data_IF_224191827352
#
_entry.id   IF_224191827352
#
_cell.length_a   1.000
_cell.length_b   1.000
_cell.length_c   1.000
_cell.angle_alpha   90.00
_cell.angle_beta   90.00
_cell.angle_gamma   90.00
#
_symmetry.space_group_name_H-M   'P 1'
#
loop_
_entity.id
_entity.type
_entity.pdbx_description
1 polymer ?
#
# COMPACT_ATOMS: atom_id res chain seq x y z
N UNK A 1 -13.31 8.91 -4.62
CA UNK A 1 -13.34 10.53 -5.21
C UNK A 1 -13.29 10.94 -3.46
N UNK A 2 -12.07 11.84 -3.44
CA UNK A 2 -12.70 12.14 -1.89
C UNK A 2 -13.16 13.35 -2.05
N UNK A 3 -14.36 13.33 -0.90
CA UNK A 3 -15.48 14.25 -0.83
C UNK A 3 -14.73 15.73 -1.00
N UNK A 4 -15.30 16.85 -1.89
CA UNK A 4 -14.79 17.76 -1.95
C UNK A 4 -14.57 18.64 -0.69
N UNK A 5 -13.49 19.25 -0.29
CA UNK A 5 -12.99 20.09 1.13
C UNK A 5 -14.56 20.99 1.55
N UNK A 6 -15.11 20.29 2.00
CA UNK A 6 -16.35 21.32 3.04
C UNK A 6 -16.11 21.59 4.54
N UNK A 7 -16.91 22.42 4.86
CA UNK A 7 -16.84 23.13 6.29
C UNK A 7 -16.83 21.93 6.97
N UNK A 8 -15.95 21.98 8.37
CA UNK A 8 -16.02 20.71 9.21
C UNK A 8 -17.05 20.95 10.02
N UNK A 9 -17.87 20.23 10.02
CA UNK A 9 -19.67 20.17 10.56
C UNK A 9 -19.98 18.96 10.84
N UNK A 10 -20.73 18.73 12.04
CA UNK A 10 -21.52 17.07 11.67
C UNK A 10 -22.51 17.25 10.85
N UNK A 11 -22.97 18.43 10.12
CA UNK A 11 -23.68 18.24 8.91
C UNK A 11 -23.05 17.52 7.99
N UNK A 12 -22.23 18.30 7.35
CA UNK A 12 -21.42 18.03 6.45
C UNK A 12 -20.64 16.48 6.34
N UNK A 13 -20.33 16.28 7.59
CA UNK A 13 -19.66 14.59 8.14
C UNK A 13 -21.71 13.58 7.34
N UNK A 14 -22.76 14.10 8.21
CA UNK A 14 -23.46 13.29 8.01
C UNK A 14 -24.51 12.52 6.84
N UNK A 15 -24.14 14.29 5.90
CA UNK A 15 -24.60 14.49 4.42
C UNK A 15 -23.67 13.64 3.60
N UNK A 16 -22.46 13.35 4.20
CA UNK A 16 -20.84 12.58 3.31
C UNK A 16 -21.89 11.52 3.65
N UNK A 17 -22.46 10.84 4.80
CA UNK A 17 -22.62 9.85 5.29
C UNK A 17 -23.75 9.39 4.49
N UNK A 18 -24.79 9.73 4.47
CA UNK A 18 -25.96 9.78 3.24
C UNK A 18 -25.13 9.61 2.39
N UNK A 19 -24.50 10.36 1.42
CA UNK A 19 -24.39 9.97 0.03
C UNK A 19 -23.36 8.63 -0.20
N UNK A 20 -22.47 8.28 0.55
CA UNK A 20 -22.16 6.79 0.91
C UNK A 20 -23.19 5.84 0.39
N UNK A 21 -23.80 5.99 1.55
CA UNK A 21 -25.15 5.22 2.09
C UNK A 21 -25.91 4.85 0.91
N UNK A 22 -26.25 5.70 -0.50
CA UNK A 22 -27.16 6.21 -1.20
C UNK A 22 -26.27 5.45 -2.46
N UNK A 23 -24.70 5.31 -2.49
CA UNK A 23 -24.01 4.50 -2.96
C UNK A 23 -23.90 2.76 -2.98
N UNK A 24 -23.97 2.54 -1.90
CA UNK A 24 -24.43 1.22 -0.82
C UNK A 24 -25.67 0.84 -1.67
N UNK A 25 -26.59 1.21 -1.23
CA UNK A 25 -28.11 1.13 -1.50
C UNK A 25 -27.70 0.61 -2.89
N UNK A 26 -27.40 1.73 -3.96
CA UNK A 26 -27.49 1.56 -5.57
C UNK A 26 -26.42 0.29 -6.04
N UNK A 27 -25.60 -0.12 -5.24
CA UNK A 27 -25.04 -1.33 -6.00
C UNK A 27 -25.41 -2.55 -5.27
N UNK A 28 -26.12 -2.60 -4.21
CA UNK A 28 -26.73 -3.66 -3.85
C UNK A 28 -28.07 -4.11 -4.89
N UNK A 29 -28.84 -2.94 -5.10
CA UNK A 29 -29.82 -3.05 -6.06
C UNK A 29 -29.37 -3.81 -7.58
N UNK A 30 -28.14 -3.32 -7.66
CA UNK A 30 -27.31 -3.75 -8.98
C UNK A 30 -27.08 -4.80 -9.09
N UNK A 31 -26.91 -5.46 -7.82
CA UNK A 31 -25.78 -6.83 -7.87
C UNK A 31 -26.34 -7.63 -8.30
N UNK A 32 -25.60 -8.80 -8.25
CA UNK A 32 -25.63 -10.01 -9.46
C UNK A 32 -24.67 -10.97 -8.74
N UNK A 33 -25.13 -12.26 -8.66
CA UNK A 33 -24.70 -13.69 -7.96
C UNK A 33 -23.32 -13.80 -8.65
N UNK A 34 -22.52 -14.37 -8.07
CA UNK A 34 -21.48 -14.57 -8.41
C UNK A 34 -20.80 -16.27 -7.94
N UNK A 35 -19.88 -16.36 -8.49
CA UNK A 35 -19.81 -17.86 -7.86
C UNK A 35 -18.34 -17.52 -7.04
N UNK A 36 -18.47 -18.38 -5.43
CA UNK A 36 -17.20 -18.11 -4.70
C UNK A 36 -16.46 -19.12 -4.07
N UNK A 37 -16.58 -20.46 -5.02
CA UNK A 37 -15.48 -21.02 -5.08
C UNK A 37 -15.16 -21.81 -6.21
N UNK A 38 -13.78 -22.47 -6.19
CA UNK A 38 -13.21 -22.86 -4.57
C UNK A 38 -12.85 -21.37 -4.16
N UNK A 39 -12.04 -21.73 -2.92
CA UNK A 39 -11.05 -20.93 -2.41
C UNK A 39 -9.63 -21.11 -2.30
N UNK A 40 -8.90 -19.73 -2.81
CA UNK A 40 -7.37 -20.22 -2.65
C UNK A 40 -6.69 -18.91 -1.93
N UNK A 41 -5.84 -19.16 -1.50
CA UNK A 41 -5.10 -17.72 -0.30
C UNK A 41 -3.33 -18.46 -1.08
N UNK A 42 -3.27 -17.18 -1.40
CA UNK A 42 -1.81 -16.76 -1.79
C UNK A 42 -0.93 -15.81 -0.80
N UNK A 43 -0.13 -15.94 -0.05
CA UNK A 43 0.22 -14.87 0.35
C UNK A 43 2.34 -14.60 0.68
N UNK A 44 2.31 -13.74 0.62
CA UNK A 44 3.76 -13.83 0.48
C UNK A 44 4.37 -12.18 1.59
N UNK A 45 5.54 -12.75 2.58
CA UNK A 45 6.58 -12.27 3.51
C UNK A 45 7.12 -10.86 2.56
N UNK A 46 7.41 -9.78 3.04
CA UNK A 46 7.89 -8.99 2.38
C UNK A 46 8.78 -8.52 3.66
N UNK A 47 10.07 -7.89 3.09
CA UNK A 47 10.55 -6.81 4.68
C UNK A 47 10.86 -5.59 3.79
N UNK A 48 10.45 -4.43 4.57
CA UNK A 48 9.98 -3.21 4.03
C UNK A 48 11.11 -2.38 4.32
N UNK A 49 12.07 -1.94 3.79
CA UNK A 49 13.06 -0.64 3.84
C UNK A 49 12.51 0.27 4.85
N UNK A 50 12.45 0.83 6.10
CA UNK A 50 12.77 1.53 6.92
C UNK A 50 13.33 2.96 7.49
N UNK A 51 13.00 4.18 6.16
CA UNK A 51 14.01 5.23 6.45
C UNK A 51 13.47 6.22 7.07
N UNK A 52 12.37 6.16 7.26
CA UNK A 52 11.58 6.90 8.49
C UNK A 52 12.19 7.08 9.79
N UNK A 53 12.69 8.33 9.83
CA UNK A 53 13.65 8.32 11.42
C UNK A 53 12.88 8.18 13.05
N UNK A 54 11.46 9.00 12.49
CA UNK A 54 10.32 8.95 14.11
C UNK A 54 10.25 7.33 14.23
N UNK A 55 9.80 6.47 12.99
CA UNK A 55 9.77 4.96 12.89
C UNK A 55 11.42 4.02 13.97
N UNK A 56 12.72 4.64 13.20
CA UNK A 56 13.46 3.85 13.92
C UNK A 56 13.81 4.53 15.26
N UNK A 57 13.85 6.10 15.22
CA UNK A 57 13.71 6.53 16.86
C UNK A 57 13.16 5.17 18.15
N UNK A 58 11.39 5.61 17.70
CA UNK A 58 10.63 4.64 18.88
C UNK A 58 10.79 3.15 18.61
N UNK A 59 11.37 2.57 17.70
CA UNK A 59 11.68 1.38 17.76
C UNK A 59 13.01 1.01 18.90
N UNK A 60 14.36 2.30 19.07
CA UNK A 60 15.08 2.52 20.07
C UNK A 60 14.64 2.37 21.12
N UNK A 61 13.63 3.32 21.20
CA UNK A 61 12.95 3.72 22.74
C UNK A 61 12.28 2.54 23.12
N UNK A 62 12.22 1.64 22.27
CA UNK A 62 10.94 0.10 22.68
C UNK A 62 9.47 0.61 22.15
N UNK A 63 9.25 1.58 22.29
CA UNK A 63 7.80 1.99 21.69
C UNK A 63 7.24 1.03 21.03
N UNK A 64 7.38 1.06 19.46
CA UNK A 64 7.58 -0.08 18.78
C UNK A 64 8.47 -1.25 18.94
N UNK A 65 7.93 -2.00 19.58
CA UNK A 65 7.89 -3.60 19.59
C UNK A 65 7.83 -4.73 18.51
N UNK A 66 8.04 -3.91 17.03
CA UNK A 66 8.83 -4.70 15.88
C UNK A 66 9.25 -5.27 16.12
N UNK A 67 10.30 -7.10 15.46
CA UNK A 67 11.83 -7.06 15.02
C UNK A 67 12.10 -6.28 13.68
N UNK A 68 13.48 -6.39 14.01
CA UNK A 68 13.97 -5.40 12.39
C UNK A 68 15.20 -6.09 11.59
N UNK A 69 15.35 -6.13 10.90
CA UNK A 69 16.28 -7.32 10.37
C UNK A 69 16.99 -5.90 9.08
N UNK A 70 18.15 -6.27 8.66
CA UNK A 70 19.07 -5.50 7.83
C UNK A 70 18.69 -5.86 6.29
N UNK A 71 18.26 -4.62 5.74
CA UNK A 71 17.93 -4.73 4.38
C UNK A 71 19.17 -5.73 3.48
N UNK A 72 18.69 -6.77 2.54
CA UNK A 72 18.75 -7.66 1.63
C UNK A 72 19.00 -6.90 0.10
N UNK A 73 19.29 -7.52 -0.60
CA UNK A 73 19.34 -6.92 -2.32
C UNK A 73 17.52 -7.74 -2.80
N UNK A 74 17.30 -8.80 -1.91
CA UNK A 74 16.11 -9.12 -2.26
C UNK A 74 15.00 -8.88 -1.09
N UNK A 75 13.87 -7.88 -1.26
CA UNK A 75 13.73 -7.67 -0.33
C UNK A 75 12.37 -9.11 0.34
N UNK A 76 12.06 -9.91 -0.86
CA UNK A 76 11.34 -10.92 -0.01
C UNK A 76 12.25 -12.13 0.90
N UNK A 77 13.47 -11.46 0.95
CA UNK A 77 14.71 -12.36 1.94
C UNK A 77 14.65 -11.54 3.12
N UNK A 78 14.62 -12.54 4.39
CA UNK A 78 14.87 -11.90 5.54
C UNK A 78 16.24 -11.68 5.51
N UNK A 79 16.65 -10.45 5.98
CA UNK A 79 17.99 -10.30 6.84
C UNK A 79 18.57 -10.63 8.01
N UNK A 80 19.99 -10.48 8.60
CA UNK A 80 20.15 -10.51 9.68
C UNK A 80 18.77 -9.72 10.67
N UNK A 81 19.05 -10.16 11.82
CA UNK A 81 18.27 -9.32 12.88
C UNK A 81 19.19 -8.09 13.11
N UNK A 82 18.52 -6.45 13.47
CA UNK A 82 18.76 -5.63 13.64
C UNK A 82 20.04 -6.03 15.13
N UNK A 83 20.91 -5.41 15.39
CA UNK A 83 21.42 -5.29 16.65
C UNK A 83 22.66 -3.66 16.85
N UNK A 84 23.12 -4.23 17.65
CA UNK A 84 24.32 -2.49 18.03
C UNK A 84 25.37 -2.69 17.00
N UNK A 85 25.90 -4.31 16.64
CA UNK A 85 27.01 -3.86 15.77
C UNK A 85 26.04 -3.86 14.12
N UNK A 86 24.98 -3.76 13.64
CA UNK A 86 24.92 -3.41 12.56
C UNK A 86 23.53 -2.33 12.03
N UNK A 87 23.99 -1.55 13.29
CA UNK A 87 22.83 -0.08 13.92
C UNK A 87 22.94 0.52 12.63
N UNK A 88 23.82 0.79 12.18
CA UNK A 88 24.43 1.82 10.76
C UNK A 88 23.07 1.36 9.38
N UNK A 89 22.77 0.32 9.40
CA UNK A 89 22.67 -0.20 8.23
C UNK A 89 21.26 -0.23 7.91
N UNK A 90 20.81 0.18 6.90
CA UNK A 90 19.38 -0.17 6.51
C UNK A 90 18.24 -1.03 6.86
N UNK A 91 17.63 -0.44 8.00
CA UNK A 91 16.36 -1.38 8.92
C UNK A 91 15.48 -1.92 7.86
N UNK A 92 15.32 -2.86 7.70
CA UNK A 92 13.36 -3.40 7.45
C UNK A 92 13.13 -3.99 8.31
N UNK A 93 11.46 -4.22 8.28
CA UNK A 93 10.18 -4.41 9.06
C UNK A 93 9.75 -5.89 8.34
N UNK A 94 9.36 -7.04 8.90
CA UNK A 94 8.45 -8.11 8.05
C UNK A 94 7.28 -7.83 7.72
N UNK A 95 6.69 -7.73 7.32
CA UNK A 95 5.14 -7.32 6.67
C UNK A 95 4.75 -8.40 5.70
N UNK A 96 3.26 -8.47 5.18
CA UNK A 96 2.67 -9.45 4.79
C UNK A 96 1.47 -8.74 3.24
N UNK A 97 1.59 -9.18 2.12
CA UNK A 97 0.53 -9.17 0.87
C UNK A 97 -0.06 -10.15 0.78
N UNK A 98 -1.03 -10.52 0.96
CA UNK A 98 -2.01 -11.53 0.14
C UNK A 98 -2.85 -11.32 -0.76
N UNK A 99 -3.44 -12.60 -1.98
CA UNK A 99 -4.37 -12.22 -2.26
C UNK A 99 -5.13 -13.65 -2.07
N UNK A 100 -6.44 -13.24 -1.87
CA UNK A 100 -7.44 -14.20 -1.55
C UNK A 100 -8.29 -14.59 -2.79
N UNK A 101 -8.28 -15.46 -3.57
CA UNK A 101 -9.39 -16.10 -4.75
C UNK A 101 -11.12 -16.69 -3.99
N UNK A 102 -11.44 -15.96 -3.93
CA UNK A 102 -13.03 -17.39 -4.19
C UNK A 102 -13.48 -16.43 -5.41
N UNK A 103 -13.92 -18.02 -6.15
CA UNK A 103 -14.13 -18.55 -7.29
C UNK A 103 -14.01 -17.23 -8.35
N UNK A 104 -14.55 -16.09 -8.40
CA UNK A 104 -14.31 -15.11 -9.33
C UNK A 104 -14.08 -13.63 -8.68
N UNK A 105 -14.41 -13.76 -7.27
CA UNK A 105 -13.47 -12.63 -6.91
C UNK A 105 -12.27 -12.78 -6.26
N UNK A 106 -11.49 -11.95 -6.35
CA UNK A 106 -10.03 -11.57 -5.69
C UNK A 106 -10.31 -11.08 -4.40
N UNK A 107 -9.87 -10.71 -3.41
CA UNK A 107 -9.42 -9.58 -2.26
C UNK A 107 -8.07 -9.81 -2.33
N UNK A 108 -7.76 -8.44 -2.55
CA UNK A 108 -6.30 -7.90 -2.32
C UNK A 108 -6.13 -7.22 -0.85
N UNK A 109 -5.52 -7.91 -0.19
CA UNK A 109 -4.43 -7.68 1.20
C UNK A 109 -3.16 -7.29 1.16
N UNK A 110 -3.42 -5.71 1.80
CA UNK A 110 -2.06 -4.95 1.63
C UNK A 110 -2.01 -4.44 3.06
N UNK A 111 -0.73 -4.16 3.27
CA UNK A 111 -0.91 -3.96 4.89
C UNK A 111 -0.61 -2.75 4.98
N UNK A 112 -1.05 -1.84 4.58
CA UNK A 112 -1.11 -0.43 4.55
C UNK A 112 -2.40 0.45 4.00
N UNK A 113 -1.87 1.94 3.75
CA UNK A 113 -2.86 2.80 3.09
C UNK A 113 -2.40 3.15 2.02
N UNK A 114 -3.12 2.28 0.48
CA UNK A 114 -2.66 2.79 -0.82
C UNK A 114 -3.22 4.25 -0.97
N UNK A 115 -2.42 4.66 -1.59
CA UNK A 115 -2.69 6.11 -2.49
C UNK A 115 -3.67 5.36 -3.34
N UNK A 116 -4.69 6.45 -3.95
CA UNK A 116 -5.31 5.95 -4.88
C UNK A 116 -4.97 5.89 -6.34
N UNK A 117 -3.54 6.66 -6.43
CA UNK A 117 -2.41 6.24 -7.65
C UNK A 117 -1.99 5.58 -7.72
N UNK A 118 -1.14 4.47 -6.87
CA UNK A 118 -1.59 2.83 -6.96
C UNK A 118 -2.29 1.84 -7.08
N UNK A 119 -3.85 2.16 -6.58
CA UNK A 119 -5.12 1.46 -6.95
C UNK A 119 -5.32 1.42 -8.55
N UNK A 120 -5.36 3.13 -8.85
CA UNK A 120 -6.18 3.38 -10.40
C UNK A 120 -5.23 3.55 -11.49
N UNK A 121 -4.10 3.95 -11.29
CA UNK A 121 -2.92 4.31 -12.15
C UNK A 121 -2.96 5.43 -12.22
N UNK A 122 -3.28 6.15 -12.06
CA UNK A 122 -3.91 7.84 -11.92
C UNK A 122 -2.89 8.81 -11.70
N UNK A 123 -1.56 8.52 -11.91
CA UNK A 123 -0.93 9.09 -11.32
C UNK A 123 -0.62 10.60 -11.76
N UNK A 124 -0.30 11.76 -11.13
CA UNK A 124 0.50 12.89 -11.30
C UNK A 124 1.43 13.08 -12.80
N UNK A 125 1.15 13.69 -13.71
CA UNK A 125 2.18 13.39 -14.93
C UNK A 125 1.84 15.42 -15.37
N UNK A 126 3.25 15.44 -16.13
CA UNK A 126 4.41 15.26 -15.30
C UNK A 126 4.73 15.31 -14.14
N UNK A 127 5.51 14.82 -13.27
CA UNK A 127 6.37 14.85 -12.29
C UNK A 127 6.66 16.04 -11.78
N UNK A 128 6.58 16.86 -10.66
CA UNK A 128 6.96 17.65 -10.19
C UNK A 128 8.25 17.57 -10.12
N UNK A 129 9.29 18.52 -10.66
CA UNK A 129 10.73 18.74 -10.98
C UNK A 129 11.18 18.96 -9.05
N UNK A 130 10.38 19.67 -8.56
CA UNK A 130 10.55 19.54 -6.97
C UNK A 130 10.24 18.27 -6.04
N UNK A 131 9.58 17.36 -6.52
CA UNK A 131 9.72 16.08 -5.84
C UNK A 131 11.11 15.54 -5.38
N UNK A 132 10.68 14.88 -4.22
CA UNK A 132 12.64 14.04 -4.02
C UNK A 132 12.60 13.05 -4.75
N UNK A 133 12.16 12.51 -5.77
CA UNK A 133 12.32 11.65 -6.50
C UNK A 133 11.31 11.68 -7.90
N UNK A 134 11.33 12.83 -9.03
CA UNK A 134 10.30 12.93 -9.78
C UNK A 134 11.05 12.03 -11.21
N UNK A 135 12.09 11.14 -11.35
CA UNK A 135 12.37 10.22 -12.40
C UNK A 135 12.29 8.95 -11.71
N UNK A 136 11.82 8.75 -10.70
CA UNK A 136 11.61 7.32 -10.15
C UNK A 136 10.66 6.49 -11.16
N UNK A 137 11.16 5.51 -11.04
CA UNK A 137 9.99 4.46 -11.89
C UNK A 137 8.72 4.03 -10.87
N UNK A 138 7.17 4.29 -12.10
CA UNK A 138 6.34 3.93 -11.15
C UNK A 138 5.88 2.60 -11.24
N UNK A 139 5.50 2.42 -9.81
CA UNK A 139 4.76 1.05 -9.26
C UNK A 139 3.70 0.53 -10.14
N UNK A 140 3.45 -0.86 -10.40
CA UNK A 140 2.52 -1.69 -10.86
C UNK A 140 1.27 -1.22 -9.93
N UNK A 141 0.26 -1.18 -10.41
CA UNK A 141 -1.07 -0.74 -10.07
C UNK A 141 -2.04 -1.80 -9.45
N UNK A 142 -2.95 -1.77 -8.87
CA UNK A 142 -4.33 -2.68 -8.39
C UNK A 142 -4.56 -2.65 -9.78
N UNK A 143 -4.94 -2.22 -10.12
CA UNK A 143 -5.93 -2.23 -11.77
C UNK A 143 -5.02 -2.91 -13.36
N UNK A 144 -3.65 -2.87 -12.87
CA UNK A 144 -2.75 -3.10 -13.64
C UNK A 144 -2.62 -4.32 -13.35
N UNK A 145 -2.60 -5.17 -12.00
CA UNK A 145 -1.98 -6.07 -11.69
C UNK A 145 -3.95 -7.16 -11.56
N UNK A 146 -4.44 -7.05 -11.32
CA UNK A 146 -5.66 -7.65 -11.15
C UNK A 146 -6.23 -7.23 -12.44
N UNK A 147 -6.30 -6.62 -13.34
CA UNK A 147 -6.90 -6.09 -14.03
C UNK A 147 -8.52 -5.90 -14.52
N UNK A 148 -9.27 -6.77 -15.60
CA UNK A 148 -10.97 -6.97 -15.63
C UNK A 148 -11.50 -7.94 -14.43
N UNK A 149 -10.91 -8.56 -13.54
CA UNK A 149 -10.83 -9.05 -12.63
C UNK A 149 -12.27 -8.47 -11.59
N UNK A 150 -13.52 -9.29 -11.32
CA UNK A 150 -13.86 -8.57 -10.00
C UNK A 150 -13.30 -8.52 -8.61
N UNK A 151 -12.82 -7.66 -8.29
CA UNK A 151 -11.69 -7.51 -6.77
C UNK A 151 -12.25 -6.38 -5.49
N UNK A 152 -12.00 -6.94 -4.20
CA UNK A 152 -11.76 -5.94 -3.71
C UNK A 152 -10.59 -5.46 -3.50
N UNK A 153 -10.32 -4.45 -2.62
CA UNK A 153 -9.10 -4.17 -2.03
C UNK A 153 -9.66 -3.64 -0.65
N UNK A 154 -8.49 -4.39 0.83
CA UNK A 154 -8.42 -4.25 1.57
C UNK A 154 -6.82 -3.98 2.06
N UNK A 155 -7.11 -2.58 2.49
CA UNK A 155 -6.11 -1.88 2.88
C UNK A 155 -6.03 -2.43 4.51
N UNK A 156 -4.46 -1.89 5.45
CA UNK A 156 -4.63 -2.48 6.49
C UNK A 156 -5.09 -4.07 7.20
N UNK A 157 -4.83 -4.33 6.29
CA UNK A 157 -4.93 -6.16 6.22
C UNK A 157 -3.79 -7.10 6.56
N UNK A 158 -4.14 -7.59 7.24
CA UNK A 158 -2.14 -8.76 8.32
C UNK A 158 -1.63 -7.51 9.43
N UNK A 159 -1.67 -6.29 8.44
CA UNK A 159 -0.43 -5.40 9.28
C UNK A 159 -0.92 -4.26 9.31
N UNK A 160 -0.22 -2.97 9.65
CA UNK A 160 -0.22 -1.52 9.69
C UNK A 160 1.49 -1.38 9.37
N UNK A 161 1.58 -0.63 8.22
CA UNK A 161 2.69 -0.55 8.24
C UNK A 161 3.07 1.45 7.72
N UNK A 162 1.86 2.08 7.39
CA UNK A 162 1.49 3.70 7.22
C UNK A 162 1.12 3.72 5.87
N UNK A 163 1.06 4.72 5.83
CA UNK A 163 0.66 4.95 4.49
C UNK A 163 2.31 4.78 3.14
N UNK A 164 1.23 3.91 2.06
CA UNK A 164 2.15 3.56 0.88
C UNK A 164 1.52 4.14 0.07
N UNK A 165 2.58 5.34 -1.24
CA UNK A 165 2.55 6.37 -1.87
C UNK A 165 3.52 6.29 -3.34
N UNK A 166 3.09 6.75 -4.43
CA UNK A 166 4.18 6.80 -5.40
C UNK A 166 5.46 7.34 -4.96
N UNK A 167 6.87 6.56 -5.28
CA UNK A 167 7.98 7.09 -4.67
C UNK A 167 8.35 8.11 -5.58
N UNK A 168 7.63 8.92 -7.05
CA UNK A 168 7.67 9.97 -7.78
C UNK A 168 7.05 10.73 -7.24
N UNK A 169 5.69 10.67 -6.30
CA UNK A 169 5.09 11.60 -5.86
C UNK A 169 5.72 11.90 -4.43
N UNK A 170 6.68 11.65 -4.30
CA UNK A 170 7.58 11.63 -2.56
C UNK A 170 7.91 13.05 -2.35
N UNK A 171 7.32 13.31 -0.86
CA UNK A 171 7.32 15.01 -1.29
C UNK A 171 7.48 15.07 0.31
N UNK A 172 9.22 15.08 0.93
CA UNK A 172 9.36 15.06 2.79
C UNK A 172 10.49 16.68 2.45
N UNK A 173 11.04 16.86 1.42
CA UNK A 173 12.29 18.16 1.35
C UNK A 173 11.81 19.70 1.25
N UNK A 174 11.88 20.33 1.49
CA UNK A 174 11.45 21.62 1.40
C UNK A 174 12.61 22.26 0.35
N UNK A 175 12.41 22.90 -0.77
CA UNK A 175 10.72 23.50 -0.96
C UNK A 175 9.81 22.24 -1.37
N UNK A 176 8.63 22.54 -0.61
CA UNK A 176 7.73 21.31 -1.14
C UNK A 176 7.25 21.22 -2.74
N UNK A 177 7.30 20.10 -2.90
CA UNK A 177 6.11 20.14 -4.32
C UNK A 177 5.27 20.54 -4.43
N UNK A 178 4.19 20.38 -5.93
CA UNK A 178 2.50 20.13 -5.91
C UNK A 178 1.97 21.42 -5.41
N UNK A 179 2.80 23.04 -4.70
CA UNK A 179 2.28 24.26 -4.41
C UNK A 179 2.21 23.71 -2.78
N UNK A 180 2.66 23.12 -2.23
CA UNK A 180 2.70 22.34 -0.97
C UNK A 180 3.34 23.44 -0.13
N UNK A 181 2.66 23.58 1.28
CA UNK A 181 3.83 24.85 1.86
C UNK A 181 4.08 23.98 3.10
N UNK A 182 3.45 22.79 3.28
CA UNK A 182 3.94 22.11 4.95
C UNK A 182 4.29 20.45 4.46
N UNK A 183 5.12 19.89 5.02
CA UNK A 183 5.55 18.49 5.08
C UNK A 183 4.34 17.45 5.07
N UNK A 184 3.96 16.59 3.83
CA UNK A 184 2.89 15.78 3.83
C UNK A 184 2.44 14.51 5.33
N UNK A 185 1.27 14.44 5.49
CA UNK A 185 0.66 13.68 6.29
C UNK A 185 1.42 12.55 6.35
N UNK A 186 1.02 11.55 4.98
CA UNK A 186 1.71 10.54 4.33
C UNK A 186 3.08 9.83 4.51
N UNK A 187 4.11 11.09 3.73
CA UNK A 187 5.60 10.67 3.65
C UNK A 187 5.97 11.00 5.33
N UNK A 188 5.32 11.88 6.44
CA UNK A 188 5.29 11.44 8.03
C UNK A 188 4.96 10.00 8.28
N UNK A 189 4.23 9.31 7.99
CA UNK A 189 3.25 8.35 8.45
C UNK A 189 3.67 7.14 7.61
N UNK A 190 4.82 7.20 6.81
CA UNK A 190 5.09 5.67 6.00
C UNK A 190 6.68 5.02 6.76
N UNK A 191 6.93 3.96 5.93
CA UNK A 191 7.98 3.81 5.82
C UNK A 191 8.86 4.37 5.78
N UNK A 192 9.12 4.67 4.50
CA UNK A 192 9.58 5.33 3.20
C UNK A 192 9.58 5.63 2.03
N UNK A 193 10.02 6.13 1.32
CA UNK A 193 9.78 6.26 -0.19
C UNK A 193 9.76 5.12 -1.16
N UNK A 194 10.21 3.79 -0.14
CA UNK A 194 10.37 2.28 -1.63
C UNK A 194 9.24 1.69 -0.99
N UNK A 195 8.94 1.93 0.29
CA UNK A 195 7.56 0.92 0.88
C UNK A 195 6.49 0.46 -0.42
N UNK A 196 6.29 1.44 -1.25
CA UNK A 196 4.80 1.39 -2.23
C UNK A 196 6.25 0.38 -3.07
N UNK A 197 6.99 0.29 -3.80
CA UNK A 197 7.47 -0.54 -4.82
C UNK A 197 7.53 -1.82 -4.18
N UNK A 198 7.99 -2.12 -3.36
CA UNK A 198 8.48 -3.11 -2.41
C UNK A 198 6.55 -3.92 -2.29
N UNK A 199 5.95 -2.96 -2.12
CA UNK A 199 4.66 -3.93 -1.43
C UNK A 199 4.16 -4.22 -2.67
N UNK A 200 3.58 -3.22 -4.02
CA UNK A 200 3.12 -3.48 -5.00
C UNK A 200 3.64 -4.92 -6.01
N UNK A 201 4.99 -4.74 -6.38
CA UNK A 201 5.67 -5.61 -6.33
C UNK A 201 6.04 -6.85 -6.27
N UNK A 202 5.85 -6.78 -4.82
CA UNK A 202 5.09 -7.75 -3.98
C UNK A 202 3.96 -9.02 -4.03
N UNK A 203 2.48 -7.73 -4.40
CA UNK A 203 1.00 -8.69 -4.63
C UNK A 203 1.49 -8.61 -5.84
N UNK A 204 2.12 -8.23 -6.96
CA UNK A 204 2.22 -8.71 -8.18
C UNK A 204 2.72 -9.76 -8.13
N UNK A 205 3.77 -10.53 -8.17
CA UNK A 205 4.59 -11.63 -7.77
C UNK A 205 3.10 -12.51 -6.86
N UNK A 206 2.78 -12.01 -6.22
CA UNK A 206 1.77 -12.81 -5.07
C UNK A 206 0.22 -13.84 -6.37
N UNK A 207 -0.01 -12.50 -6.91
CA UNK A 207 -1.40 -12.65 -7.95
C UNK A 207 -0.46 -13.82 -9.22
N UNK A 208 0.25 -13.49 -9.45
CA UNK A 208 0.86 -14.36 -10.69
C UNK A 208 1.50 -15.82 -9.91
N UNK A 209 1.73 -15.90 -8.78
CA UNK A 209 2.04 -17.57 -8.74
C UNK A 209 0.61 -17.83 -8.03
N UNK A 210 -0.52 -17.43 -7.58
CA UNK A 210 -1.98 -17.60 -7.44
C UNK A 210 -2.33 -18.39 -9.08
N UNK A 211 -1.66 -17.81 -9.82
CA UNK A 211 -2.02 -18.03 -11.70
C UNK A 211 -1.27 -19.64 -11.68
N UNK A 212 0.04 -19.77 -11.57
CA UNK A 212 0.58 -20.86 -11.88
C UNK A 212 0.17 -21.75 -11.26
N UNK A 213 0.25 -22.14 -9.93
CA UNK A 213 -0.65 -23.45 -9.76
C UNK A 213 -2.30 -23.62 -9.81
N UNK A 214 -2.54 -22.89 -11.17
CA UNK A 214 -4.01 -23.43 -11.49
C UNK A 214 -3.51 -24.24 -13.06
N UNK A 215 -2.69 -23.98 -13.95
CA UNK A 215 -2.26 -24.82 -15.14
C UNK A 215 -1.82 -25.76 -14.08
N UNK A 216 -1.71 -26.42 -13.37
CA UNK A 216 -0.51 -27.82 -12.89
C UNK A 216 -1.73 -28.73 -12.85
N UNK A 217 -3.29 -28.37 -12.32
CA UNK A 217 -3.50 -29.39 -11.99
C UNK A 217 -5.02 -30.28 -12.39
N UNK A 218 -4.91 -29.93 -13.80
CA UNK A 218 -5.88 -30.26 -15.08
C UNK A 218 -5.18 -31.26 -15.95
#
# INVERSE_FOLDING_TARGET
MAPPAGPKTFDYTEQHGVAVAGLASKAVEAATPIELTPMKVTAHQLYLPVSNKLYRLAKTMRVLRRAGYVLTDDPYLRGEAMSPKNAAQTMTIETEVACVQLGELSLAAIPGELYPELVYGKFQEPADVGADFPDAELEPTMVGILGNRKWMLFGLANDEVGYLLPKRQWDSKQPFAYGRKNSQYGEANSCGPDAAAVVMKGFARCVKEGRTKRKGQD
#
